data_IF_220814744225
#
_entry.id   IF_220814744225
#
_cell.length_a   1.000
_cell.length_b   1.000
_cell.length_c   1.000
_cell.angle_alpha   90.00
_cell.angle_beta   90.00
_cell.angle_gamma   90.00
#
_symmetry.space_group_name_H-M   'P 1'
#
loop_
_entity.id
_entity.type
_entity.pdbx_description
1 polymer ?
#
# COMPACT_ATOMS: atom_id res chain seq x y z
N UNK A 1 -0.74 10.05 -35.83
CA UNK A 1 -1.00 10.78 -36.93
C UNK A 1 -1.49 10.02 -38.06
N UNK A 2 -2.90 10.06 -38.54
CA UNK A 2 -2.94 8.75 -39.63
C UNK A 2 -2.99 8.91 -40.95
N UNK A 3 -2.17 7.86 -41.93
CA UNK A 3 -1.38 7.82 -42.79
C UNK A 3 -2.60 8.02 -43.89
N UNK A 4 -2.76 8.57 -44.75
CA UNK A 4 -4.07 9.00 -45.47
C UNK A 4 -3.19 8.82 -46.65
N UNK A 5 -3.44 7.62 -47.64
CA UNK A 5 -2.83 7.29 -49.31
C UNK A 5 -3.65 6.43 -49.70
N UNK A 6 -4.05 6.46 -51.03
CA UNK A 6 -5.10 5.82 -51.90
C UNK A 6 -4.79 4.24 -51.91
N UNK A 7 -5.50 3.22 -51.81
CA UNK A 7 -5.41 1.80 -51.93
C UNK A 7 -5.42 1.08 -53.25
N UNK A 8 -5.99 2.03 -54.17
CA UNK A 8 -5.71 1.84 -56.08
C UNK A 8 -6.48 2.93 -56.58
N UNK A 9 -6.07 3.14 -58.04
CA UNK A 9 -5.75 4.03 -58.91
C UNK A 9 -7.38 4.18 -59.46
N UNK A 10 -8.28 4.79 -59.79
CA UNK A 10 -9.57 5.17 -60.98
C UNK A 10 -9.19 5.96 -61.88
N UNK A 11 -9.80 5.54 -63.00
CA UNK A 11 -9.97 6.55 -63.73
C UNK A 11 -10.99 7.21 -63.88
N UNK A 12 -11.01 9.22 -63.92
CA UNK A 12 -11.57 10.01 -63.59
C UNK A 12 -12.87 10.38 -64.35
N UNK A 13 -13.27 9.65 -65.03
CA UNK A 13 -14.63 9.33 -65.98
C UNK A 13 -15.14 8.06 -65.80
N UNK A 14 -14.74 7.01 -65.67
CA UNK A 14 -15.40 5.78 -66.00
C UNK A 14 -15.61 4.93 -64.27
N UNK A 15 -14.49 5.80 -63.09
CA UNK A 15 -14.73 5.17 -62.14
C UNK A 15 -14.16 4.01 -61.87
N UNK A 16 -13.67 3.28 -63.03
CA UNK A 16 -13.09 2.18 -63.30
C UNK A 16 -11.50 2.16 -62.57
N UNK A 17 -11.32 0.78 -61.79
CA UNK A 17 -9.75 0.93 -61.42
C UNK A 17 -9.11 0.24 -62.14
N UNK A 18 -8.08 0.91 -62.27
CA UNK A 18 -7.27 1.15 -63.27
C UNK A 18 -5.52 0.47 -62.76
N UNK A 19 -5.27 0.93 -61.73
CA UNK A 19 -4.24 -0.20 -60.83
C UNK A 19 -5.00 -0.79 -59.27
N UNK A 20 -5.21 -1.85 -58.99
CA UNK A 20 -4.59 -2.36 -57.77
C UNK A 20 -3.71 -1.97 -56.87
N UNK A 21 -3.67 -1.47 -55.33
CA UNK A 21 -2.73 -1.34 -54.24
C UNK A 21 -2.14 -2.55 -54.17
N UNK A 22 -1.22 -2.34 -53.58
CA UNK A 22 -0.57 -3.29 -52.55
C UNK A 22 -1.16 -3.89 -51.42
N UNK A 23 -1.37 -5.07 -50.90
CA UNK A 23 -2.00 -5.48 -49.28
C UNK A 23 -1.50 -4.65 -48.13
N UNK A 24 -0.72 -3.53 -48.53
CA UNK A 24 -0.72 -2.57 -47.48
C UNK A 24 -1.11 -1.21 -48.14
N UNK A 25 -2.51 -1.33 -47.02
CA UNK A 25 -3.66 -0.66 -47.14
C UNK A 25 -3.29 0.38 -45.90
N UNK A 26 -4.06 1.97 -45.97
CA UNK A 26 -3.82 2.58 -45.01
C UNK A 26 -4.80 2.22 -43.65
N UNK A 27 -5.90 1.38 -43.79
CA UNK A 27 -6.69 0.89 -43.17
C UNK A 27 -6.11 0.01 -42.42
N UNK A 28 -5.29 -0.97 -42.78
CA UNK A 28 -4.15 -2.27 -42.26
C UNK A 28 -3.42 -1.45 -41.32
N UNK A 29 -2.47 -0.69 -41.59
CA UNK A 29 -1.26 0.28 -41.12
C UNK A 29 -2.30 0.88 -39.96
N UNK A 30 -3.01 2.13 -40.28
CA UNK A 30 -3.36 2.66 -39.11
C UNK A 30 -4.25 1.79 -38.24
N UNK A 31 -4.82 0.61 -38.09
CA UNK A 31 -5.70 -0.23 -36.79
C UNK A 31 -3.94 -0.89 -36.59
N UNK A 32 -2.87 -0.98 -36.97
CA UNK A 32 -1.73 -1.85 -36.41
C UNK A 32 -1.37 -0.22 -35.30
N UNK A 33 -1.16 0.40 -36.02
CA UNK A 33 -0.41 1.78 -35.10
C UNK A 33 -1.29 2.14 -34.27
N UNK A 34 -2.44 1.59 -33.91
CA UNK A 34 -3.73 2.21 -33.22
C UNK A 34 -3.30 1.40 -32.25
N UNK A 35 -3.80 -0.01 -32.30
CA UNK A 35 -3.57 -1.14 -31.38
C UNK A 35 -1.95 -1.52 -30.57
N UNK A 36 -0.96 -0.63 -31.36
CA UNK A 36 0.07 -0.61 -30.72
C UNK A 36 0.36 0.41 -29.48
N UNK A 37 -0.25 1.41 -30.31
CA UNK A 37 -0.62 2.58 -29.53
C UNK A 37 -1.20 2.18 -27.75
N UNK A 38 -2.59 1.64 -28.20
CA UNK A 38 -3.19 1.41 -27.07
C UNK A 38 -2.81 0.27 -25.86
N UNK A 39 -2.27 -0.65 -26.99
CA UNK A 39 -1.39 -1.84 -25.92
C UNK A 39 0.16 -1.11 -24.82
N UNK A 40 0.55 0.04 -25.31
CA UNK A 40 1.90 0.85 -25.04
C UNK A 40 0.82 1.20 -24.00
N UNK A 41 -0.13 2.45 -24.38
CA UNK A 41 -1.44 3.33 -22.93
C UNK A 41 -1.90 2.06 -21.88
N UNK A 42 -2.28 0.92 -22.46
CA UNK A 42 -2.12 -0.07 -21.53
C UNK A 42 -1.23 -0.54 -20.56
N UNK A 43 -0.01 -0.53 -20.85
CA UNK A 43 0.87 -1.14 -20.46
C UNK A 43 1.68 0.35 -19.06
N UNK A 44 1.73 1.09 -20.12
CA UNK A 44 1.79 2.15 -18.93
C UNK A 44 1.02 2.65 -17.75
N UNK A 45 -0.48 2.43 -18.02
CA UNK A 45 -1.46 2.57 -17.20
C UNK A 45 -1.04 1.38 -15.98
N UNK A 46 -1.08 0.06 -16.49
CA UNK A 46 -0.78 -1.11 -15.79
C UNK A 46 0.26 -0.79 -14.68
N UNK A 47 1.12 -0.27 -15.17
CA UNK A 47 2.52 0.21 -14.67
C UNK A 47 1.91 1.08 -13.41
N UNK A 48 1.23 1.97 -13.59
CA UNK A 48 1.04 2.98 -12.73
C UNK A 48 0.09 2.68 -11.80
N UNK A 49 -0.91 1.35 -12.15
CA UNK A 49 -1.73 0.93 -10.95
C UNK A 49 -1.03 -0.10 -10.25
N UNK A 50 0.22 -0.92 -10.65
CA UNK A 50 1.09 -1.57 -9.95
C UNK A 50 1.61 -0.74 -8.74
N UNK A 51 2.04 0.70 -8.90
CA UNK A 51 2.72 1.10 -8.10
C UNK A 51 1.88 1.74 -7.05
N UNK A 52 0.68 2.11 -7.64
CA UNK A 52 -0.53 2.58 -6.69
C UNK A 52 -0.67 0.99 -5.23
N UNK A 53 -1.14 0.48 -6.38
CA UNK A 53 -1.26 -0.94 -5.16
C UNK A 53 0.04 -1.17 -4.61
N UNK A 54 1.35 -1.26 -4.88
CA UNK A 54 2.53 -1.38 -3.91
C UNK A 54 2.05 -0.50 -2.56
N UNK A 55 1.82 0.95 -2.69
CA UNK A 55 2.00 2.09 -1.84
C UNK A 55 0.69 1.66 -0.74
N UNK A 56 -0.58 1.04 -1.51
CA UNK A 56 -1.70 0.46 -0.95
C UNK A 56 -1.33 -0.68 -0.03
N UNK A 57 0.00 -1.41 -0.21
CA UNK A 57 -0.28 -3.17 0.36
C UNK A 57 0.64 -2.44 1.39
N UNK A 58 1.42 -1.36 1.33
CA UNK A 58 2.71 -1.32 2.22
C UNK A 58 1.52 -0.55 3.37
N UNK A 59 0.90 0.09 2.70
CA UNK A 59 0.18 1.30 3.93
C UNK A 59 -0.89 -0.04 4.59
N UNK A 60 -1.23 -0.94 4.12
CA UNK A 60 -2.43 -2.05 4.64
C UNK A 60 -1.33 -2.99 5.76
N UNK A 61 -0.19 -3.40 5.39
CA UNK A 61 0.79 -4.17 6.47
C UNK A 61 0.93 -3.82 7.62
N UNK A 62 0.22 -4.68 8.95
CA UNK A 62 -0.03 -4.96 10.06
C UNK A 62 1.09 -5.40 10.73
N UNK A 63 1.97 -4.68 11.43
CA UNK A 63 3.10 -5.39 12.32
C UNK A 63 2.36 -5.68 13.59
N UNK A 64 1.99 -7.08 13.60
CA UNK A 64 1.53 -7.99 14.86
C UNK A 64 2.93 -8.37 15.63
N UNK A 65 3.32 -8.12 16.94
CA UNK A 65 3.96 -8.77 18.08
C UNK A 65 3.54 -8.83 19.44
N UNK A 66 4.28 -9.32 19.98
CA UNK A 66 4.09 -9.25 21.76
C UNK A 66 5.48 -8.38 22.43
N UNK A 67 4.89 -8.11 23.61
CA UNK A 67 5.65 -7.49 25.04
C UNK A 67 5.16 -7.69 25.90
N UNK A 68 6.38 -8.25 26.89
CA UNK A 68 5.90 -8.21 28.40
C UNK A 68 6.12 -6.84 29.19
N UNK A 69 5.09 -6.66 30.04
CA UNK A 69 5.39 -5.16 30.62
C UNK A 69 5.40 -5.93 31.99
N UNK A 70 6.03 -4.81 32.81
CA UNK A 70 6.69 -5.73 34.39
C UNK A 70 6.25 -4.45 35.15
N UNK A 71 5.26 -4.50 36.19
CA UNK A 71 5.11 -3.78 37.36
C UNK A 71 5.83 -4.67 39.11
N UNK A 72 6.79 -3.68 39.53
CA UNK A 72 7.55 -4.20 41.07
C UNK A 72 6.58 -2.76 41.68
N UNK A 73 5.94 -1.77 41.74
CA UNK A 73 5.65 -1.23 42.92
C UNK A 73 4.00 -1.62 43.07
N UNK A 74 3.64 -1.33 43.92
CA UNK A 74 2.55 -1.36 44.70
C UNK A 74 1.50 0.06 43.84
N UNK A 75 0.20 -1.03 43.92
CA UNK A 75 -1.08 0.06 43.86
C UNK A 75 -0.91 1.57 44.77
N UNK A 76 -0.95 2.94 44.52
CA UNK A 76 -1.64 3.00 43.27
C UNK A 76 -0.08 3.26 42.21
N UNK A 77 0.68 3.07 42.51
CA UNK A 77 2.23 3.54 41.43
C UNK A 77 2.80 2.58 40.97
N UNK A 78 2.65 2.64 39.22
CA UNK A 78 3.09 1.94 38.76
C UNK A 78 4.52 2.13 37.93
N UNK A 79 5.05 0.89 37.27
CA UNK A 79 6.40 1.15 36.93
C UNK A 79 6.38 0.38 35.40
N UNK A 80 5.48 0.09 34.92
CA UNK A 80 5.65 -1.12 33.46
C UNK A 80 5.71 -0.29 32.23
N UNK A 81 6.06 0.76 32.58
CA UNK A 81 6.45 1.48 30.49
C UNK A 81 7.16 1.04 30.25
N UNK A 82 6.93 0.67 29.31
CA UNK A 82 8.28 -0.01 28.44
C UNK A 82 7.78 0.90 26.75
N UNK A 83 9.13 0.66 26.37
CA UNK A 83 9.20 1.59 25.26
C UNK A 83 9.82 0.33 24.21
N UNK A 84 8.85 0.75 22.98
CA UNK A 84 8.24 -0.47 22.07
C UNK A 84 9.28 0.04 20.64
N UNK A 85 10.46 -0.43 20.70
CA UNK A 85 11.01 -0.35 18.81
C UNK A 85 10.23 -0.90 17.77
N UNK A 86 9.42 -0.21 16.41
CA UNK A 86 9.21 -0.96 15.76
C UNK A 86 9.95 -1.68 14.40
N UNK A 87 9.32 -3.16 13.92
CA UNK A 87 10.48 -3.23 14.05
C UNK A 87 10.47 -2.86 11.71
N UNK A 88 9.63 -2.53 11.41
CA UNK A 88 9.79 -1.65 10.29
C UNK A 88 10.11 -0.32 10.32
N UNK A 89 10.55 0.62 9.95
CA UNK A 89 10.57 2.13 9.66
C UNK A 89 9.45 2.52 8.91
N UNK A 90 8.99 3.29 10.12
CA UNK A 90 8.02 4.20 9.47
C UNK A 90 8.38 5.94 9.04
N UNK A 91 7.87 6.50 7.74
CA UNK A 91 8.26 7.82 7.51
C UNK A 91 7.46 8.94 8.23
N UNK A 92 6.02 8.54 8.87
CA UNK A 92 5.87 9.61 9.59
C UNK A 92 4.90 8.97 11.47
N UNK A 93 4.35 9.81 12.00
CA UNK A 93 3.63 9.51 13.24
C UNK A 93 2.12 9.09 12.45
N UNK A 94 1.51 9.33 11.12
CA UNK A 94 0.31 8.77 10.95
C UNK A 94 -0.04 7.14 11.02
N UNK A 95 0.61 6.67 11.83
CA UNK A 95 -0.06 4.88 12.32
C UNK A 95 -0.61 4.78 13.77
N UNK A 96 -0.94 3.91 13.82
CA UNK A 96 -2.30 3.30 14.56
C UNK A 96 -1.93 2.53 15.35
N UNK A 97 -1.71 2.57 16.64
CA UNK A 97 -1.36 1.48 17.79
C UNK A 97 -2.34 0.92 18.31
N UNK A 98 -3.22 -0.22 18.26
CA UNK A 98 -4.05 -1.36 18.64
C UNK A 98 -3.32 -2.23 19.56
N UNK A 99 -3.82 -2.06 21.13
CA UNK A 99 -3.12 -2.93 22.09
C UNK A 99 -4.36 -4.11 22.78
N UNK A 100 -3.60 -5.44 22.83
CA UNK A 100 -5.07 -6.44 23.58
C UNK A 100 -4.25 -7.12 24.40
N UNK A 101 -4.50 -7.49 25.70
CA UNK A 101 -4.14 -7.97 26.57
C UNK A 101 -4.09 -9.29 26.41
N UNK A 102 -3.24 -10.53 26.57
CA UNK A 102 -3.23 -11.89 26.26
C UNK A 102 -3.38 -12.81 27.77
N UNK A 103 -1.88 -12.04 28.56
CA UNK A 103 -2.41 -12.52 29.94
C UNK A 103 -1.98 -11.60 31.31
N UNK A 104 -2.43 -12.12 32.28
CA UNK A 104 -1.69 -10.72 33.34
C UNK A 104 -2.25 -11.98 34.44
N UNK A 105 -0.97 -11.27 35.24
CA UNK A 105 -0.71 -12.09 36.39
C UNK A 105 -0.47 -10.90 38.35
N UNK A 106 -0.54 -11.58 38.90
CA UNK A 106 -0.31 -10.67 40.13
C UNK A 106 -0.94 -9.55 40.54
N UNK A 107 -2.45 -9.69 39.36
CA UNK A 107 -3.31 -8.38 40.09
C UNK A 107 -3.89 -7.87 38.61
N UNK A 108 -4.64 -6.83 38.73
CA UNK A 108 -5.33 -6.13 37.55
C UNK A 108 -4.75 -5.48 36.89
N UNK A 109 -4.99 -5.36 35.49
CA UNK A 109 -4.45 -4.55 34.53
C UNK A 109 -5.06 -2.99 34.76
N UNK A 110 -5.85 -2.82 34.76
CA UNK A 110 -6.59 -1.34 33.88
C UNK A 110 -7.10 -1.22 33.27
N UNK A 111 -6.22 -0.16 32.51
CA UNK A 111 -6.28 0.70 31.36
C UNK A 111 -5.07 0.42 30.73
N UNK A 112 -5.00 0.17 29.18
CA UNK A 112 -3.85 0.32 28.63
C UNK A 112 -3.45 1.38 28.01
N UNK A 113 -2.48 1.98 28.12
CA UNK A 113 -2.29 3.75 27.72
C UNK A 113 -0.77 3.30 26.61
N UNK A 114 -1.17 4.12 25.14
CA UNK A 114 0.05 4.00 24.69
C UNK A 114 0.35 5.34 24.50
N UNK A 115 1.66 5.72 24.83
CA UNK A 115 2.50 7.34 25.11
C UNK A 115 3.43 7.29 24.32
N UNK A 116 3.88 8.53 24.29
CA UNK A 116 5.13 9.00 23.50
C UNK A 116 5.44 8.59 22.14
N UNK A 117 4.34 8.35 21.04
CA UNK A 117 4.27 7.77 19.87
C UNK A 117 5.41 8.92 19.03
N UNK A 118 6.88 8.41 18.21
CA UNK A 118 7.24 8.62 17.63
C UNK A 118 7.77 7.97 16.13
N UNK A 119 8.28 8.57 15.73
CA UNK A 119 8.32 7.88 14.11
C UNK A 119 8.96 6.24 13.89
N UNK A 120 9.78 5.85 14.69
CA UNK A 120 10.10 4.10 14.69
C UNK A 120 9.81 3.66 16.21
N UNK A 121 8.40 4.06 17.06
CA UNK A 121 8.30 4.12 18.60
C UNK A 121 7.41 4.23 19.03
N UNK A 122 7.26 3.84 19.92
CA UNK A 122 5.98 4.24 21.16
C UNK A 122 6.21 3.27 22.51
N UNK A 123 5.86 4.09 23.59
CA UNK A 123 5.45 3.48 25.00
C UNK A 123 4.47 3.25 25.40
N UNK A 124 4.33 2.30 25.97
CA UNK A 124 3.18 1.31 26.38
C UNK A 124 3.14 0.75 28.24
N UNK A 125 2.10 1.38 29.16
CA UNK A 125 2.00 0.95 30.20
C UNK A 125 0.38 0.92 30.24
N UNK A 126 0.62 0.06 31.73
CA UNK A 126 -0.70 -0.59 32.31
C UNK A 126 -1.33 0.75 33.98
N UNK A 127 -2.40 0.78 33.91
CA UNK A 127 -2.61 1.73 35.20
C UNK A 127 -3.01 0.53 36.19
N UNK A 128 -3.01 -0.58 36.03
CA UNK A 128 -3.71 -1.37 37.67
C UNK A 128 -2.00 -2.22 38.21
N UNK A 129 -2.75 -2.80 38.94
CA UNK A 129 -1.92 -3.67 40.18
C UNK A 129 -1.20 -4.79 39.52
N UNK A 130 -1.33 -5.48 38.37
CA UNK A 130 -0.60 -6.17 37.68
C UNK A 130 0.92 -6.54 38.25
N UNK A 131 1.65 -7.60 38.22
CA UNK A 131 2.71 -7.92 38.29
C UNK A 131 3.80 -7.65 36.91
N UNK A 132 2.36 -8.42 36.40
CA UNK A 132 3.26 -8.87 35.02
C UNK A 132 2.07 -8.95 34.11
N UNK A 133 2.44 -8.02 32.74
CA UNK A 133 1.05 -8.42 31.85
C UNK A 133 1.81 -8.45 30.02
N UNK A 134 1.23 -9.50 29.62
CA UNK A 134 1.96 -9.91 28.39
C UNK A 134 0.71 -9.07 27.23
N UNK A 135 1.23 -8.23 26.54
CA UNK A 135 0.04 -7.92 25.87
C UNK A 135 0.60 -7.47 24.21
N UNK A 136 -0.43 -7.74 23.36
CA UNK A 136 -0.26 -8.08 21.95
C UNK A 136 -0.40 -6.67 20.82
N UNK A 137 0.50 -6.00 20.26
CA UNK A 137 0.07 -5.30 19.84
C UNK A 137 0.12 -5.20 18.47
N UNK A 138 -0.77 -4.50 17.42
CA UNK A 138 -1.34 -4.05 16.16
C UNK A 138 -0.41 -2.99 15.89
N UNK A 139 0.38 -2.51 14.78
CA UNK A 139 0.79 -1.34 14.05
C UNK A 139 0.42 -1.29 12.77
N UNK A 140 -0.95 -0.21 12.64
CA UNK A 140 -1.01 0.22 10.82
C UNK A 140 -0.44 1.37 10.62
N UNK A 141 -0.34 1.42 9.37
CA UNK A 141 -0.32 3.02 8.83
C UNK A 141 1.33 3.15 8.96
N UNK A 142 1.60 4.46 8.87
CA UNK A 142 2.78 5.33 9.06
C UNK A 142 3.69 5.20 7.68
N UNK A 143 2.95 4.87 6.69
CA UNK A 143 4.15 5.02 5.21
C UNK A 143 3.17 5.78 4.46
N UNK A 144 3.95 6.07 3.52
CA UNK A 144 3.69 7.44 2.21
C UNK A 144 3.32 6.70 0.32
#
# INVERSE_FOLDING_TARGET
MRTFFRDHIVDEVTEEVLQEGTPLSANVLNNGEERTEEALQIGMSSVQEILQLKRHKENAEVEIKQVTLNNSQAYPFNNSRVTVALGKEKVNLSYEVHCEVLSSSGGEVGELKVTDKQVNGFKVEFTGSASQVVIRYFVRGGMK
#
